data_IF_093763962935
#
_entry.id   IF_093763962935
#
_cell.length_a   1.000
_cell.length_b   1.000
_cell.length_c   1.000
_cell.angle_alpha   90.00
_cell.angle_beta   90.00
_cell.angle_gamma   90.00
#
_symmetry.space_group_name_H-M   'P 1'
#
loop_
_entity.id
_entity.type
_entity.pdbx_description
1 polymer ?
#
# COMPACT_ATOMS: atom_id res chain seq x y z
N UNK A 1 -31.84 35.97 -41.13
CA UNK A 1 -30.73 34.74 -40.77
C UNK A 1 -30.73 34.30 -39.23
N UNK A 2 -30.67 33.47 -38.66
CA UNK A 2 -30.41 31.98 -38.85
C UNK A 2 -28.85 32.45 -38.78
N UNK A 3 -27.99 31.81 -37.72
CA UNK A 3 -28.10 30.45 -37.02
C UNK A 3 -27.42 30.61 -35.63
N UNK A 4 -26.96 29.31 -34.91
CA UNK A 4 -27.40 28.90 -33.59
C UNK A 4 -26.55 28.71 -32.54
N UNK A 5 -27.24 27.91 -32.01
CA UNK A 5 -26.74 27.25 -30.42
C UNK A 5 -25.42 26.21 -30.45
N UNK A 6 -24.88 26.09 -29.59
CA UNK A 6 -23.98 25.04 -28.87
C UNK A 6 -22.38 25.50 -29.16
N UNK A 7 -21.43 25.69 -27.89
CA UNK A 7 -20.64 25.98 -27.85
C UNK A 7 -20.39 24.58 -26.46
N UNK A 8 -20.59 23.61 -27.48
CA UNK A 8 -20.31 22.51 -25.97
C UNK A 8 -18.46 23.03 -25.48
N UNK A 9 -18.44 22.62 -24.41
CA UNK A 9 -17.22 23.09 -23.85
C UNK A 9 -16.44 21.76 -24.09
N UNK A 10 -15.67 21.70 -24.85
CA UNK A 10 -14.72 20.42 -25.17
C UNK A 10 -13.65 20.35 -24.22
N UNK A 11 -14.17 19.67 -23.08
CA UNK A 11 -13.49 19.17 -22.25
C UNK A 11 -11.87 18.31 -22.65
N UNK A 12 -10.76 19.21 -22.62
CA UNK A 12 -9.76 18.59 -23.08
C UNK A 12 -9.25 17.71 -22.34
N UNK A 13 -8.81 16.27 -22.99
CA UNK A 13 -8.55 15.63 -22.13
C UNK A 13 -7.16 15.18 -21.27
N UNK A 14 -6.11 16.74 -21.84
CA UNK A 14 -4.91 16.59 -21.03
C UNK A 14 -5.08 16.69 -19.69
N UNK A 15 -6.13 17.43 -18.82
CA UNK A 15 -5.78 17.58 -17.87
C UNK A 15 -5.93 16.16 -16.53
N UNK A 16 -6.36 15.54 -16.55
CA UNK A 16 -6.71 14.62 -15.55
C UNK A 16 -5.72 13.76 -15.00
N UNK A 17 -4.79 13.47 -15.71
CA UNK A 17 -3.49 12.39 -15.41
C UNK A 17 -2.39 13.27 -13.87
N UNK A 18 -2.68 14.40 -13.69
CA UNK A 18 -1.58 15.03 -12.86
C UNK A 18 -1.70 15.70 -11.78
N UNK A 19 -2.73 15.09 -11.07
CA UNK A 19 -3.36 15.88 -9.86
C UNK A 19 -2.00 15.53 -8.52
N UNK A 20 -1.64 14.25 -8.84
CA UNK A 20 -1.04 13.78 -7.22
C UNK A 20 0.57 13.80 -7.10
N UNK A 21 1.32 14.06 -8.05
CA UNK A 21 2.09 14.43 -8.23
C UNK A 21 2.90 16.38 -8.27
N UNK A 22 1.64 16.85 -8.71
CA UNK A 22 1.53 18.24 -8.86
C UNK A 22 1.54 18.92 -7.28
N UNK A 23 0.96 17.97 -6.31
CA UNK A 23 0.39 18.50 -5.04
C UNK A 23 1.95 18.38 -3.89
N UNK A 24 2.27 17.34 -3.74
CA UNK A 24 4.00 16.92 -3.11
C UNK A 24 4.79 16.19 -3.62
N UNK A 25 5.93 16.23 -4.31
CA UNK A 25 7.20 15.79 -4.93
C UNK A 25 7.25 14.48 -4.02
N UNK A 26 7.53 13.77 -2.80
CA UNK A 26 7.31 12.98 -2.40
C UNK A 26 5.91 12.26 -2.64
N UNK A 27 5.20 12.33 -2.68
CA UNK A 27 3.78 11.39 -2.94
C UNK A 27 4.37 10.49 -4.74
N UNK A 28 5.14 9.90 -4.38
CA UNK A 28 5.68 8.92 -5.67
C UNK A 28 4.60 7.75 -5.35
N UNK A 29 4.90 6.92 -6.50
CA UNK A 29 4.16 5.58 -6.41
C UNK A 29 5.08 4.52 -5.67
N UNK A 30 4.70 3.82 -4.38
CA UNK A 30 5.21 2.93 -4.02
C UNK A 30 5.12 1.57 -3.94
N UNK A 31 6.58 1.07 -3.86
CA UNK A 31 6.73 -0.30 -4.67
C UNK A 31 5.35 -1.58 -4.73
N UNK A 32 4.18 -1.46 -3.59
CA UNK A 32 2.92 -1.84 -3.20
C UNK A 32 2.03 -1.73 -4.24
N UNK A 33 2.20 -0.41 -4.45
CA UNK A 33 0.86 0.43 -5.49
C UNK A 33 1.49 -0.27 -7.01
N UNK A 34 2.51 -0.31 -7.46
CA UNK A 34 3.43 -0.61 -8.25
C UNK A 34 2.67 -2.06 -8.45
N UNK A 35 3.38 -3.27 -7.55
CA UNK A 35 3.05 -4.22 -7.88
C UNK A 35 1.54 -4.53 -8.03
N UNK A 36 0.42 -4.13 -7.09
CA UNK A 36 -0.54 -3.84 -7.40
C UNK A 36 -1.27 -4.09 -9.23
N UNK A 37 -0.89 -2.94 -9.36
CA UNK A 37 -1.26 -2.67 -10.48
C UNK A 37 -0.72 -3.03 -11.72
N UNK A 38 0.64 -3.38 -11.36
CA UNK A 38 0.95 -4.60 -12.92
C UNK A 38 0.81 -5.87 -12.56
N UNK A 39 0.28 -6.42 -11.42
CA UNK A 39 -0.10 -7.97 -11.31
C UNK A 39 -1.95 -7.78 -11.90
N UNK A 40 -2.45 -6.81 -11.63
CA UNK A 40 -3.58 -6.86 -12.26
C UNK A 40 -3.48 -6.08 -14.00
N UNK A 41 -2.90 -5.70 -14.41
CA UNK A 41 -2.36 -5.77 -15.82
C UNK A 41 -2.08 -6.81 -16.26
N UNK A 42 -1.81 -7.91 -15.76
CA UNK A 42 -1.08 -9.05 -16.27
C UNK A 42 -2.43 -10.02 -16.32
N UNK A 43 -3.24 -10.01 -14.75
CA UNK A 43 -4.67 -10.86 -15.34
C UNK A 43 -5.19 -10.38 -16.57
N UNK A 44 -5.99 -9.38 -16.35
CA UNK A 44 -6.62 -8.70 -17.45
C UNK A 44 -6.07 -9.03 -19.00
N UNK A 45 -4.30 -8.91 -18.76
CA UNK A 45 -4.48 -8.61 -20.62
C UNK A 45 -3.54 -9.65 -20.62
N UNK A 46 -2.52 -10.75 -20.39
CA UNK A 46 -2.28 -12.04 -20.63
C UNK A 46 -2.68 -12.78 -21.57
N UNK A 47 -3.94 -12.50 -21.89
CA UNK A 47 -5.04 -13.59 -22.74
C UNK A 47 -5.28 -14.48 -21.92
N UNK A 48 -5.05 -15.27 -20.43
CA UNK A 48 -5.34 -16.50 -20.27
C UNK A 48 -6.66 -16.36 -19.25
N UNK A 49 -7.24 -15.37 -18.79
CA UNK A 49 -8.07 -15.52 -17.65
C UNK A 49 -8.95 -14.07 -18.81
N UNK A 50 -10.57 -14.36 -18.46
CA UNK A 50 -11.39 -13.13 -18.41
C UNK A 50 -11.19 -12.31 -17.25
N UNK A 51 -12.34 -11.59 -17.67
CA UNK A 51 -11.95 -10.22 -16.76
C UNK A 51 -12.86 -10.52 -15.39
N UNK A 52 -13.72 -11.22 -15.49
CA UNK A 52 -14.71 -11.84 -14.25
C UNK A 52 -13.47 -13.07 -13.37
N UNK A 53 -12.81 -13.38 -14.00
CA UNK A 53 -11.98 -14.85 -13.85
C UNK A 53 -10.49 -13.51 -12.74
N UNK A 54 -10.04 -12.91 -13.44
CA UNK A 54 -8.90 -12.24 -12.81
C UNK A 54 -9.70 -10.74 -11.96
N UNK A 55 -10.66 -10.36 -12.06
CA UNK A 55 -11.11 -9.37 -11.00
C UNK A 55 -11.70 -10.56 -9.31
N UNK A 56 -12.01 -11.96 -9.84
CA UNK A 56 -12.10 -12.65 -8.85
C UNK A 56 -10.58 -12.94 -7.95
N UNK A 57 -9.25 -13.49 -8.70
CA UNK A 57 -8.34 -13.66 -8.19
C UNK A 57 -7.59 -12.16 -7.14
N UNK A 58 -8.37 -11.29 -7.81
CA UNK A 58 -8.48 -9.72 -7.09
C UNK A 58 -9.07 -9.85 -5.45
N UNK A 59 -10.32 -10.44 -6.16
CA UNK A 59 -11.30 -9.88 -4.40
C UNK A 59 -11.03 -11.17 -3.41
N UNK A 60 -10.40 -12.26 -4.20
CA UNK A 60 -9.69 -13.36 -2.62
C UNK A 60 -8.58 -12.85 -2.64
N UNK A 61 -8.12 -12.08 -2.73
CA UNK A 61 -6.83 -11.83 -1.68
C UNK A 61 -5.34 -12.32 -2.74
N UNK A 62 -5.46 -12.73 -4.16
CA UNK A 62 -3.99 -13.29 -4.48
C UNK A 62 -2.85 -12.19 -4.02
N UNK A 63 -3.06 -11.00 -4.25
CA UNK A 63 -2.07 -9.79 -4.19
C UNK A 63 -1.65 -10.42 -2.64
N UNK A 64 -2.61 -10.22 -1.54
CA UNK A 64 -2.15 -11.03 -0.14
C UNK A 64 -0.96 -11.87 -0.18
N UNK A 65 -1.33 -13.23 -1.03
CA UNK A 65 -1.03 -14.45 -1.02
C UNK A 65 0.52 -14.08 -1.73
N UNK A 66 0.89 -13.33 -2.59
CA UNK A 66 2.25 -13.01 -3.38
C UNK A 66 2.79 -12.26 -2.27
N UNK A 67 2.49 -11.21 -1.49
CA UNK A 67 3.12 -10.48 -0.34
C UNK A 67 3.84 -11.66 0.56
N UNK A 68 2.51 -12.54 1.51
CA UNK A 68 2.90 -13.37 2.31
C UNK A 68 4.52 -14.12 1.69
N UNK A 69 4.09 -14.69 1.23
CA UNK A 69 5.06 -15.53 0.01
C UNK A 69 6.33 -14.98 0.15
N UNK A 70 6.44 -13.43 -0.81
CA UNK A 70 7.77 -13.30 -0.29
C UNK A 70 8.47 -12.80 0.42
N UNK A 71 7.68 -12.25 1.68
CA UNK A 71 8.05 -11.68 2.76
C UNK A 71 8.46 -13.03 3.74
N UNK A 72 7.93 -14.27 3.69
CA UNK A 72 8.09 -15.75 4.17
C UNK A 72 9.87 -15.55 3.91
N UNK A 73 9.95 -15.68 2.61
CA UNK A 73 11.66 -15.71 1.97
C UNK A 73 12.88 -14.95 2.61
N UNK A 74 12.40 -13.82 3.20
CA UNK A 74 12.96 -12.69 4.06
C UNK A 74 12.96 -13.09 5.46
N UNK A 75 12.21 -14.10 5.86
CA UNK A 75 11.59 -14.07 7.56
C UNK A 75 12.47 -15.26 8.13
N UNK A 76 12.74 -16.40 6.82
CA UNK A 76 13.49 -17.18 7.01
C UNK A 76 14.87 -17.24 6.48
N UNK A 77 15.35 -16.35 5.86
CA UNK A 77 16.34 -15.89 5.75
C UNK A 77 16.80 -15.07 7.37
N UNK A 78 16.22 -14.53 7.58
CA UNK A 78 16.58 -13.62 8.74
C UNK A 78 16.54 -14.31 10.12
N UNK A 79 16.16 -15.23 10.22
CA UNK A 79 15.97 -16.72 11.14
C UNK A 79 17.36 -17.40 10.95
N UNK A 80 17.61 -17.70 10.09
CA UNK A 80 18.72 -18.21 9.45
C UNK A 80 19.96 -18.03 10.18
N UNK A 81 19.89 -16.01 9.46
CA UNK A 81 20.83 -15.13 9.67
C UNK A 81 21.33 -14.98 11.25
N UNK A 82 20.14 -15.12 12.02
CA UNK A 82 20.14 -14.55 13.42
C UNK A 82 21.06 -16.52 14.27
N UNK A 83 20.19 -17.11 13.94
CA UNK A 83 21.15 -18.52 14.00
C UNK A 83 22.63 -19.18 13.83
N UNK A 84 22.92 -18.05 12.57
CA UNK A 84 24.30 -18.08 12.23
C UNK A 84 25.03 -17.02 12.77
N UNK A 85 24.48 -15.84 13.10
CA UNK A 85 25.45 -15.07 14.39
C UNK A 85 25.56 -15.44 15.39
N UNK A 86 24.50 -16.50 15.73
CA UNK A 86 24.71 -16.54 17.41
C UNK A 86 24.14 -15.87 18.20
N UNK A 87 22.77 -14.99 17.67
CA UNK A 87 22.66 -13.97 18.75
C UNK A 87 21.60 -14.41 19.77
N UNK A 88 21.79 -13.67 21.00
CA UNK A 88 21.50 -13.82 22.24
C UNK A 88 20.08 -13.75 22.12
N UNK A 89 19.50 -13.85 23.79
CA UNK A 89 18.17 -13.43 23.69
C UNK A 89 17.60 -11.56 23.84
N UNK A 90 16.37 -11.45 23.31
CA UNK A 90 16.58 -9.71 22.96
C UNK A 90 15.50 -9.61 24.15
N UNK A 91 16.13 -8.62 25.11
CA UNK A 91 15.08 -7.58 25.85
C UNK A 91 15.17 -6.59 25.21
N UNK A 92 13.86 -5.48 25.41
CA UNK A 92 13.81 -4.04 24.52
C UNK A 92 14.39 -3.09 26.12
N UNK A 93 15.11 -2.33 25.28
CA UNK A 93 15.07 -1.45 26.57
C UNK A 93 14.22 -0.74 27.13
N UNK A 94 14.05 -0.01 28.56
CA UNK A 94 13.14 0.71 29.15
C UNK A 94 13.10 1.61 28.97
N UNK A 95 14.23 2.61 28.52
CA UNK A 95 13.82 4.07 27.88
C UNK A 95 13.09 4.39 26.74
N UNK A 96 12.90 3.52 25.92
CA UNK A 96 11.93 3.22 24.77
C UNK A 96 10.55 2.74 24.96
N UNK A 97 10.15 2.35 26.25
CA UNK A 97 8.66 2.22 26.92
C UNK A 97 8.28 3.65 28.02
N UNK A 98 7.22 3.74 27.11
CA UNK A 98 6.23 4.90 28.00
C UNK A 98 5.70 4.03 29.10
N UNK A 99 5.66 3.82 30.43
CA UNK A 99 4.58 3.98 31.49
C UNK A 99 3.79 5.04 31.89
N UNK A 100 2.76 4.28 31.06
CA UNK A 100 1.60 5.52 32.15
C UNK A 100 0.70 4.41 33.05
N UNK A 101 0.96 5.05 34.13
CA UNK A 101 0.35 4.26 35.36
C UNK A 101 -0.98 5.19 35.38
N UNK A 102 -1.96 4.44 35.51
CA UNK A 102 -3.70 4.92 35.68
C UNK A 102 -3.63 6.39 36.91
N UNK A 103 -2.98 5.94 37.72
CA UNK A 103 -2.89 7.37 39.38
C UNK A 103 -2.22 8.41 38.23
N UNK A 104 -1.64 8.40 37.45
CA UNK A 104 -0.73 9.84 36.94
C UNK A 104 -2.13 10.56 35.78
N UNK A 105 -2.93 9.45 35.68
CA UNK A 105 -4.48 9.97 34.45
C UNK A 105 -5.01 10.91 34.92
N UNK A 106 -5.38 10.17 36.61
CA UNK A 106 -6.41 10.97 37.29
C UNK A 106 -6.31 12.59 38.63
N UNK A 107 -4.71 12.75 38.25
CA UNK A 107 -4.53 13.79 38.92
C UNK A 107 -4.17 15.18 37.17
N UNK A 108 -4.75 14.85 36.23
CA UNK A 108 -4.66 15.64 34.91
C UNK A 108 -5.85 15.92 34.49
N UNK A 109 -7.08 14.76 34.48
CA UNK A 109 -8.51 14.87 34.72
C UNK A 109 -9.27 15.15 35.81
N UNK A 110 -8.67 16.60 35.96
CA UNK A 110 -9.25 17.13 37.12
C UNK A 110 -10.99 16.82 37.64
N UNK A 111 -11.05 16.29 38.97
CA UNK A 111 -12.24 16.03 39.49
C UNK A 111 -11.26 15.66 40.79
#
# INVERSE_FOLDING_TARGET
>A
MYEPQSQTKFRNPKHEKRYFYSQKPNLILNVDGCIAVCLVDLLRHCGSFTREEADEFVSIGALNGLFVLGRSIGFIGHYLDQKRLGQGLYRHPWDDITYLHPDHLQHQAGF
#
